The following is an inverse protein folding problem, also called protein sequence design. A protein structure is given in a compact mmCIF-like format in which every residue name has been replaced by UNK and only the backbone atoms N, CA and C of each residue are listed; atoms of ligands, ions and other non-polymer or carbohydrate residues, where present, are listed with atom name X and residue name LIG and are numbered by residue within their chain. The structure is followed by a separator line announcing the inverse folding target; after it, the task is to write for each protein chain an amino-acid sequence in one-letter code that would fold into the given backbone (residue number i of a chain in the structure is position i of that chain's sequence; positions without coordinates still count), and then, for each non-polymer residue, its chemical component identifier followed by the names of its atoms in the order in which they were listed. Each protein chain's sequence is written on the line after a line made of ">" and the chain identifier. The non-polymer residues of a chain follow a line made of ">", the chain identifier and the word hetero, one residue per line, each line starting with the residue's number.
data_IF_468590995744
#
_entry.id   IF_468590995744
#
_cell.length_a   1.000
_cell.length_b   1.000
_cell.length_c   1.000
_cell.angle_alpha   90.00
_cell.angle_beta   90.00
_cell.angle_gamma   90.00
#
_symmetry.space_group_name_H-M   'P 1'
#
loop_
_entity.id
_entity.type
_entity.pdbx_description
1 polymer ?
#
# COMPACT_ATOMS: atom_id res chain seq x y z
N UNK A 1 14.90 -8.13 2.24
CA UNK A 1 13.91 -6.78 1.63
C UNK A 1 14.58 -6.10 2.35
N UNK A 2 15.14 -4.53 2.12
CA UNK A 2 16.02 -3.56 2.95
C UNK A 2 14.85 -2.35 3.15
N UNK A 3 15.05 -1.81 4.26
CA UNK A 3 14.23 -0.49 4.63
C UNK A 3 14.17 0.50 3.63
N UNK A 4 14.47 0.48 3.11
CA UNK A 4 14.24 1.33 1.66
C UNK A 4 13.08 1.00 0.30
N UNK A 5 13.17 -0.35 0.36
CA UNK A 5 11.95 -0.99 -0.30
C UNK A 5 10.96 -0.89 0.36
N UNK A 6 11.01 -0.86 1.57
CA UNK A 6 9.37 -0.59 2.52
C UNK A 6 8.82 1.38 2.63
N UNK A 7 10.41 1.79 2.33
CA UNK A 7 9.76 3.33 2.19
C UNK A 7 9.01 3.55 0.55
N UNK A 8 9.81 3.21 -0.24
CA UNK A 8 9.20 3.21 -1.82
C UNK A 8 7.74 2.37 -2.10
N UNK A 9 7.35 1.64 -0.85
CA UNK A 9 5.87 1.06 -0.85
C UNK A 9 4.82 1.75 -0.04
N UNK A 10 5.53 2.62 1.16
CA UNK A 10 4.77 3.47 1.66
C UNK A 10 4.47 4.55 1.05
N UNK A 11 5.02 5.21 0.20
CA UNK A 11 5.09 6.31 -0.99
C UNK A 11 4.15 6.09 -1.33
N UNK A 12 3.92 4.81 -2.35
CA UNK A 12 3.02 3.92 -3.62
C UNK A 12 1.53 3.99 -2.76
N UNK A 13 1.27 3.46 -1.23
CA UNK A 13 0.26 3.45 -0.53
C UNK A 13 -0.09 4.86 0.00
N UNK A 14 0.54 5.60 0.15
CA UNK A 14 0.27 7.25 0.37
C UNK A 14 -0.62 7.74 -0.76
N UNK A 15 0.40 7.58 -1.90
CA UNK A 15 -0.28 8.22 -3.16
C UNK A 15 -1.83 7.15 -3.45
N UNK A 16 -2.18 6.36 -3.28
CA UNK A 16 -2.64 5.41 -3.57
C UNK A 16 -4.36 5.50 -2.56
N UNK A 17 -3.89 6.22 -1.56
CA UNK A 17 -4.97 6.87 -0.52
C UNK A 17 -5.08 7.87 -0.72
N UNK A 18 -4.87 8.90 -1.43
CA UNK A 18 -4.54 10.35 -1.92
C UNK A 18 -5.74 10.24 -2.84
N UNK A 19 -5.44 9.31 -4.14
CA UNK A 19 -6.32 9.67 -5.11
C UNK A 19 -7.52 8.82 -4.76
N UNK A 20 -7.52 7.79 -3.89
CA UNK A 20 -9.16 7.11 -3.80
C UNK A 20 -9.81 8.38 -2.61
N UNK A 21 -9.44 9.19 -1.94
CA UNK A 21 -9.63 10.15 -1.65
C UNK A 21 -10.15 11.35 -1.88
N UNK A 22 -9.29 11.67 -3.12
CA UNK A 22 -10.05 12.54 -4.30
C UNK A 22 -11.02 11.97 -5.55
N UNK A 23 -11.12 10.50 -5.62
CA UNK A 23 -12.50 10.40 -6.16
C UNK A 23 -13.36 10.47 -5.05
N UNK A 24 -13.80 10.04 -4.51
CA UNK A 24 -14.87 9.54 -3.46
C UNK A 24 -14.99 11.37 -3.10
N UNK A 25 -14.51 12.25 -3.68
CA UNK A 25 -14.98 13.70 -3.85
C UNK A 25 -15.51 14.51 -4.65
N UNK A 26 -15.38 13.69 -5.97
CA UNK A 26 -15.57 14.20 -7.56
C UNK A 26 -16.40 13.10 -7.95
N UNK A 27 -16.51 11.73 -7.77
CA UNK A 27 -16.82 10.96 -8.60
C UNK A 27 -18.34 10.69 -8.73
N UNK A 28 -19.49 10.59 -9.84
CA UNK A 28 -20.49 10.44 -9.73
C UNK A 28 -20.71 9.13 -10.19
N UNK A 29 -19.87 7.93 -10.14
CA UNK A 29 -20.19 6.94 -10.37
C UNK A 29 -19.18 5.99 -9.95
N UNK A 30 -19.94 5.34 -9.13
CA UNK A 30 -19.67 4.01 -8.57
C UNK A 30 -18.57 3.02 -9.12
N UNK A 31 -17.91 2.84 -10.41
CA UNK A 31 -17.35 1.94 -11.35
C UNK A 31 -15.81 2.64 -10.91
N UNK A 32 -15.54 3.96 -10.77
CA UNK A 32 -14.52 5.07 -10.82
C UNK A 32 -14.01 4.52 -9.17
N UNK A 33 -14.91 5.08 -8.21
CA UNK A 33 -15.29 4.58 -6.44
C UNK A 33 -14.31 3.29 -6.84
N UNK A 34 -14.97 2.27 -6.77
CA UNK A 34 -14.57 0.80 -6.87
C UNK A 34 -12.90 0.52 -7.74
N UNK A 35 -12.89 1.24 -8.65
CA UNK A 35 -11.52 0.78 -8.93
C UNK A 35 -10.24 1.52 -8.06
N UNK A 36 -10.45 2.47 -7.71
CA UNK A 36 -9.48 3.39 -6.52
C UNK A 36 -9.38 2.84 -5.43
N UNK A 37 -10.69 2.01 -4.64
CA UNK A 37 -10.61 1.33 -3.81
C UNK A 37 -9.69 -0.05 -3.80
N UNK A 38 -10.05 -0.47 -4.94
CA UNK A 38 -9.46 -1.78 -5.57
C UNK A 38 -8.02 -1.32 -5.18
N UNK A 39 -7.24 -0.44 -5.96
CA UNK A 39 -5.94 -0.12 -6.33
C UNK A 39 -5.06 0.06 -5.05
N UNK A 40 -5.81 1.29 -4.04
CA UNK A 40 -5.81 1.34 -2.59
C UNK A 40 -5.42 -0.10 -2.02
N UNK A 41 -6.37 -0.94 -2.15
CA UNK A 41 -6.05 -1.96 -1.21
C UNK A 41 -4.79 -3.05 -1.94
N UNK A 42 -5.17 -2.86 -3.31
CA UNK A 42 -3.59 -3.81 -3.44
C UNK A 42 -2.29 -3.40 -2.73
N UNK A 43 -1.82 -1.96 -2.87
CA UNK A 43 -1.05 -1.30 -2.36
C UNK A 43 -0.81 -1.48 -0.84
N UNK A 44 -1.57 -1.64 -0.23
CA UNK A 44 -1.48 -1.82 1.43
C UNK A 44 -1.40 -3.46 1.31
N UNK A 45 -1.43 -4.33 0.67
CA UNK A 45 -1.60 -6.00 0.54
C UNK A 45 -0.17 -5.79 0.39
N UNK A 46 0.56 -5.22 -0.53
CA UNK A 46 1.95 -5.28 -0.83
C UNK A 46 2.75 -5.00 0.03
N UNK A 47 2.70 -3.70 0.67
CA UNK A 47 3.34 -2.66 2.01
C UNK A 47 3.46 -3.73 3.01
N UNK A 48 2.10 -4.55 3.64
CA UNK A 48 2.31 -5.13 4.68
C UNK A 48 2.90 -6.74 4.31
N UNK A 49 3.26 -7.14 3.49
CA UNK A 49 3.91 -8.42 2.74
C UNK A 49 5.20 -7.92 2.90
N UNK A 50 5.62 -6.89 2.62
CA UNK A 50 6.98 -6.34 2.54
C UNK A 50 7.64 -6.45 4.11
N UNK A 51 6.34 -5.89 4.83
CA UNK A 51 6.69 -5.41 6.11
C UNK A 51 7.19 -6.61 7.13
N UNK A 52 5.92 -7.92 7.03
CA UNK A 52 5.91 -9.02 7.22
C UNK A 52 7.13 -9.68 7.12
N UNK A 53 7.73 -9.72 6.42
CA UNK A 53 9.10 -10.25 5.63
C UNK A 53 10.24 -9.71 5.94
N UNK A 54 10.77 -8.54 6.33
CA UNK A 54 11.76 -8.03 6.69
C UNK A 54 11.18 -8.16 8.95
N UNK A 55 10.06 -8.13 9.14
CA UNK A 55 10.30 -8.87 10.52
C UNK A 55 10.76 -10.31 10.47
N UNK A 56 10.29 -10.99 10.15
CA UNK A 56 10.88 -11.84 9.71
C UNK A 56 11.87 -12.29 9.50
N UNK A 57 12.62 -11.86 8.55
CA UNK A 57 14.65 -11.79 8.27
C UNK A 57 15.07 -11.12 9.38
N UNK A 58 14.44 -10.52 10.18
CA UNK A 58 15.26 -10.08 11.29
C UNK A 58 15.26 -11.18 12.76
N UNK A 59 13.97 -11.36 13.06
CA UNK A 59 13.83 -12.32 13.69
C UNK A 59 15.25 -13.69 13.65
N UNK A 60 14.60 -13.93 12.01
CA UNK A 60 16.08 -15.52 12.09
C UNK A 60 17.32 -15.04 11.87
N UNK A 61 17.64 -13.45 11.83
CA UNK A 61 18.99 -13.05 11.66
C UNK A 61 19.73 -13.09 13.02
N UNK A 62 18.97 -12.84 14.16
CA UNK A 62 19.35 -12.25 15.44
C UNK A 62 19.84 -13.87 16.35
N UNK A 63 19.87 -15.00 15.73
CA UNK A 63 20.14 -16.58 15.90
C UNK A 63 21.73 -17.25 15.77
#
# INVERSE_FOLDING_TARGET
>A
MDIKHIKYLLDIFEEAVEKRMGVYELADDEGDENRAAAECSQAKAELIKAIEQLAESKEHSSK
#
